data_IF_092974253981
#
_entry.id   IF_092974253981
#
_cell.length_a   1.000
_cell.length_b   1.000
_cell.length_c   1.000
_cell.angle_alpha   90.00
_cell.angle_beta   90.00
_cell.angle_gamma   90.00
#
_symmetry.space_group_name_H-M   'P 1'
#
loop_
_entity.id
_entity.type
_entity.pdbx_description
1 polymer ?
#
# COMPACT_ATOMS: atom_id res chain seq x y z
N UNK A 1 -6.53 -35.73 39.23
CA UNK A 1 -6.44 -34.83 38.95
C UNK A 1 -6.31 -34.53 36.93
N UNK A 2 -7.15 -34.40 36.22
CA UNK A 2 -6.86 -33.96 34.71
C UNK A 2 -6.18 -32.65 34.72
N UNK A 3 -5.16 -32.86 34.31
CA UNK A 3 -4.50 -31.09 33.46
C UNK A 3 -5.05 -31.25 32.46
N UNK A 4 -5.90 -30.24 32.46
CA UNK A 4 -6.50 -29.84 31.03
C UNK A 4 -5.19 -28.86 30.26
N UNK A 5 -4.53 -29.43 29.66
CA UNK A 5 -3.88 -28.47 28.58
C UNK A 5 -4.45 -27.82 27.87
N UNK A 6 -4.51 -26.71 27.97
CA UNK A 6 -5.17 -25.08 27.22
C UNK A 6 -4.25 -24.98 26.12
N UNK A 7 -4.19 -25.57 24.82
CA UNK A 7 -3.28 -25.36 23.84
C UNK A 7 -4.20 -23.43 23.49
N UNK A 8 -3.27 -23.16 23.49
CA UNK A 8 -3.27 -21.35 22.97
C UNK A 8 -3.11 -21.39 21.64
N UNK A 9 -4.16 -21.37 20.45
CA UNK A 9 -4.02 -21.22 19.12
C UNK A 9 -3.75 -19.85 19.44
N UNK A 10 -2.45 -19.19 18.78
CA UNK A 10 -2.30 -17.69 18.90
C UNK A 10 -2.68 -17.76 17.42
N UNK A 11 -3.52 -16.88 16.94
CA UNK A 11 -4.14 -16.28 15.70
C UNK A 11 -2.82 -16.15 14.98
N UNK A 12 -2.85 -16.77 13.87
CA UNK A 12 -1.52 -16.85 13.15
C UNK A 12 -1.15 -15.00 12.78
N UNK A 13 0.01 -14.34 12.72
CA UNK A 13 0.18 -12.89 12.40
C UNK A 13 0.58 -13.24 10.82
N UNK A 14 0.35 -14.71 10.33
CA UNK A 14 1.20 -15.13 8.85
C UNK A 14 -0.26 -14.97 8.08
N UNK A 15 -1.36 -15.33 8.72
CA UNK A 15 -2.41 -15.28 7.80
C UNK A 15 -2.84 -13.97 6.62
N UNK A 16 -1.86 -12.88 6.91
CA UNK A 16 -2.52 -11.70 6.46
C UNK A 16 -1.30 -11.32 5.12
N UNK A 17 -0.31 -12.16 5.15
CA UNK A 17 0.86 -11.65 3.89
C UNK A 17 0.86 -12.88 3.42
N UNK A 18 1.28 -12.40 1.97
CA UNK A 18 1.63 -13.78 1.28
C UNK A 18 3.38 -14.41 1.75
N UNK A 19 3.46 -15.40 1.06
CA UNK A 19 4.77 -16.05 1.27
C UNK A 19 5.81 -15.43 0.16
N UNK A 20 5.45 -14.63 -0.36
CA UNK A 20 6.16 -13.61 -1.34
C UNK A 20 6.69 -12.15 -0.68
N UNK A 21 6.66 -12.15 0.64
CA UNK A 21 6.68 -11.23 1.33
C UNK A 21 7.73 -10.76 1.54
N UNK A 22 8.46 -9.11 1.11
CA UNK A 22 9.37 -8.61 1.22
C UNK A 22 10.32 -9.08 -0.21
N UNK A 23 9.88 -10.27 -0.84
CA UNK A 23 11.13 -10.25 -2.10
C UNK A 23 10.37 -9.50 -3.46
N UNK A 24 11.00 -9.09 -4.49
CA UNK A 24 11.26 -8.53 -5.64
C UNK A 24 11.39 -9.64 -6.74
N UNK A 25 11.11 -9.13 -7.82
CA UNK A 25 10.88 -10.19 -8.82
C UNK A 25 11.18 -11.29 -8.24
N UNK A 26 9.67 -12.22 -7.67
CA UNK A 26 10.04 -13.66 -6.72
C UNK A 26 10.11 -14.37 -7.82
N UNK A 27 10.78 -15.51 -7.49
CA UNK A 27 10.70 -16.78 -8.59
C UNK A 27 9.56 -17.66 -8.09
N UNK A 28 9.41 -18.85 -8.93
CA UNK A 28 9.12 -19.90 -8.40
C UNK A 28 9.21 -21.38 -8.52
N UNK A 29 9.27 -22.48 -7.50
CA UNK A 29 9.56 -23.30 -7.59
C UNK A 29 8.60 -24.20 -8.22
N UNK A 30 9.46 -24.92 -9.17
CA UNK A 30 8.63 -26.03 -10.41
C UNK A 30 8.77 -27.50 -10.37
N UNK A 31 8.94 -28.35 -9.97
CA UNK A 31 8.72 -29.79 -10.43
C UNK A 31 8.66 -30.09 -12.03
N UNK A 32 9.89 -30.12 -12.30
CA UNK A 32 10.10 -30.84 -13.78
C UNK A 32 11.04 -32.03 -14.16
N UNK A 33 10.21 -32.77 -15.26
CA UNK A 33 10.76 -34.29 -15.14
C UNK A 33 11.66 -33.98 -16.48
N UNK A 34 13.14 -34.74 -16.22
CA UNK A 34 14.24 -34.77 -17.07
C UNK A 34 14.47 -35.92 -17.68
N UNK A 35 14.22 -36.24 -18.67
CA UNK A 35 14.81 -37.57 -19.25
C UNK A 35 16.28 -37.54 -19.64
N UNK A 36 17.40 -38.31 -18.95
CA UNK A 36 18.26 -37.95 -18.97
C UNK A 36 18.67 -39.29 -20.56
N UNK A 37 19.89 -39.24 -21.29
CA UNK A 37 20.02 -39.96 -22.58
C UNK A 37 20.06 -41.27 -22.36
N UNK A 38 20.04 -42.03 -21.82
CA UNK A 38 19.88 -43.87 -21.38
C UNK A 38 17.99 -43.46 -21.19
N UNK A 39 17.50 -43.27 -21.20
CA UNK A 39 15.98 -42.93 -20.92
C UNK A 39 15.54 -42.79 -19.22
N UNK A 40 16.02 -42.71 -18.60
CA UNK A 40 15.86 -42.27 -16.94
C UNK A 40 15.30 -41.58 -16.62
N UNK A 41 14.07 -41.11 -16.01
CA UNK A 41 13.31 -40.02 -16.22
C UNK A 41 13.71 -39.41 -14.34
N UNK A 42 14.10 -38.13 -14.57
CA UNK A 42 14.22 -37.35 -12.73
C UNK A 42 12.85 -36.44 -12.44
N UNK A 43 12.87 -36.02 -11.49
CA UNK A 43 12.39 -35.39 -11.47
C UNK A 43 13.16 -34.44 -10.28
N UNK A 44 13.18 -33.34 -10.94
CA UNK A 44 13.80 -32.08 -10.41
C UNK A 44 13.05 -30.39 -10.29
N UNK A 45 13.48 -30.14 -8.94
CA UNK A 45 12.97 -28.52 -8.33
C UNK A 45 13.59 -28.09 -9.12
N UNK A 46 12.82 -27.06 -9.70
CA UNK A 46 13.75 -25.73 -10.56
C UNK A 46 13.23 -24.45 -10.21
N UNK A 47 13.95 -23.35 -10.44
CA UNK A 47 13.41 -22.20 -10.07
C UNK A 47 12.89 -21.43 -11.42
N UNK A 48 12.36 -20.76 -11.41
CA UNK A 48 11.86 -19.91 -12.87
C UNK A 48 11.13 -18.77 -12.25
N UNK A 49 11.24 -18.26 -13.69
CA UNK A 49 10.14 -16.62 -13.53
C UNK A 49 8.76 -17.21 -13.40
N UNK A 50 7.94 -16.87 -11.82
CA UNK A 50 6.19 -16.43 -12.36
C UNK A 50 6.18 -16.15 -13.73
N UNK A 51 4.89 -16.87 -14.34
CA UNK A 51 3.63 -16.03 -15.47
C UNK A 51 4.22 -14.54 -14.87
N UNK A 52 4.47 -13.80 -16.27
CA UNK A 52 4.64 -12.68 -16.02
C UNK A 52 3.15 -11.78 -16.63
N UNK A 53 2.86 -10.57 -16.16
CA UNK A 53 1.65 -10.07 -17.05
C UNK A 53 2.39 -9.42 -18.20
N UNK A 54 1.44 -8.18 -19.15
CA UNK A 54 2.10 -7.40 -19.86
C UNK A 54 3.40 -6.99 -20.25
N UNK A 55 3.45 -6.24 -18.75
CA UNK A 55 4.75 -5.44 -18.43
C UNK A 55 5.61 -6.01 -17.57
N UNK A 56 5.96 -7.76 -17.36
CA UNK A 56 6.87 -8.34 -17.16
C UNK A 56 6.94 -8.24 -15.60
N UNK A 57 6.02 -7.75 -15.00
CA UNK A 57 5.37 -8.22 -13.10
C UNK A 57 5.18 -9.53 -13.31
N UNK A 58 5.11 -10.01 -12.15
CA UNK A 58 4.29 -11.05 -12.00
C UNK A 58 3.02 -10.71 -11.89
N UNK A 59 2.29 -12.10 -13.13
CA UNK A 59 0.70 -11.95 -13.16
C UNK A 59 -0.17 -12.06 -11.77
N UNK A 60 0.37 -13.10 -10.78
CA UNK A 60 -0.64 -13.40 -9.48
C UNK A 60 -0.59 -12.64 -8.43
N UNK A 61 -1.98 -12.30 -7.77
CA UNK A 61 -2.03 -11.43 -6.72
C UNK A 61 -1.14 -11.97 -5.56
N UNK A 62 -0.75 -13.74 -5.42
CA UNK A 62 -0.28 -14.60 -4.62
C UNK A 62 1.20 -13.92 -4.02
N UNK A 63 1.40 -12.68 -5.38
CA UNK A 63 2.70 -12.59 -5.55
C UNK A 63 2.94 -10.74 -4.66
N UNK A 64 1.50 -10.32 -3.90
CA UNK A 64 1.11 -8.83 -3.81
C UNK A 64 2.34 -9.08 -2.11
N UNK A 65 2.08 -8.46 -1.38
CA UNK A 65 2.58 -8.10 -0.27
C UNK A 65 1.02 -8.74 0.73
N UNK A 66 0.31 -8.66 0.83
CA UNK A 66 -0.72 -8.87 1.73
C UNK A 66 -1.85 -10.18 1.00
N UNK A 67 -2.24 -10.91 1.28
CA UNK A 67 -3.23 -11.94 0.39
C UNK A 67 -4.80 -10.83 0.51
N UNK A 68 -5.23 -11.42 -0.52
CA UNK A 68 -6.47 -11.09 -0.85
C UNK A 68 -8.29 -10.71 0.29
N UNK A 69 -8.44 -10.15 0.55
CA UNK A 69 -9.70 -9.42 1.70
C UNK A 69 -8.54 -9.69 3.00
N UNK A 70 -7.10 -9.40 3.29
CA UNK A 70 -6.16 -9.39 4.60
C UNK A 70 -6.77 -8.58 5.30
N UNK A 71 -7.71 -7.14 4.98
CA UNK A 71 -7.88 -6.14 5.43
C UNK A 71 -9.51 -5.94 5.77
N UNK A 72 -10.17 -6.90 5.51
CA UNK A 72 -11.41 -6.71 5.88
C UNK A 72 -12.10 -5.90 7.27
N UNK A 73 -12.84 -4.75 6.66
CA UNK A 73 -13.44 -3.97 7.78
C UNK A 73 -12.19 -2.76 8.03
N UNK A 74 -11.18 -2.71 7.81
CA UNK A 74 -10.86 -1.50 7.78
C UNK A 74 -10.95 -0.19 6.92
N UNK A 75 -10.45 0.98 6.97
CA UNK A 75 -10.88 2.00 6.05
C UNK A 75 -9.23 2.51 6.00
N UNK A 76 -9.49 3.12 4.59
CA UNK A 76 -8.05 4.35 3.84
C UNK A 76 -9.50 5.56 3.63
N UNK A 77 -8.72 6.33 4.76
CA UNK A 77 -9.36 8.11 4.57
C UNK A 77 -8.79 8.59 3.70
N UNK A 78 -8.80 8.98 2.59
CA UNK A 78 -8.24 10.11 1.58
C UNK A 78 -8.83 11.06 1.39
N UNK A 79 -7.57 12.35 1.28
CA UNK A 79 -7.80 13.46 1.14
C UNK A 79 -7.64 13.54 -0.41
N UNK A 80 -8.18 13.58 -1.06
CA UNK A 80 -8.00 13.75 -2.76
C UNK A 80 -8.58 15.50 -2.90
N UNK A 81 -7.34 16.27 -2.56
CA UNK A 81 -7.30 17.62 -2.98
C UNK A 81 -7.24 18.18 -4.58
N UNK A 82 -6.41 16.83 -5.15
CA UNK A 82 -6.21 17.63 -6.89
C UNK A 82 -7.56 16.93 -7.59
N UNK A 83 -8.12 18.05 -8.43
CA UNK A 83 -9.30 17.20 -8.99
C UNK A 83 -8.77 17.05 -10.25
N UNK A 84 -8.53 15.87 -11.31
CA UNK A 84 -8.55 16.02 -12.84
C UNK A 84 -9.90 15.37 -13.16
N UNK A 85 -10.95 15.70 -14.50
CA UNK A 85 -11.67 14.65 -15.29
C UNK A 85 -11.36 13.39 -15.07
N UNK A 86 -10.19 12.68 -15.59
CA UNK A 86 -9.46 11.81 -15.74
C UNK A 86 -9.64 11.22 -14.28
N UNK A 87 -9.33 11.86 -12.86
CA UNK A 87 -8.87 11.21 -11.69
C UNK A 87 -10.33 11.10 -10.98
N UNK A 88 -10.75 9.92 -11.59
CA UNK A 88 -12.03 9.71 -10.88
C UNK A 88 -11.81 8.61 -9.06
N UNK A 89 -10.65 7.94 -8.91
CA UNK A 89 -9.91 7.42 -7.98
C UNK A 89 -10.66 5.88 -8.45
N UNK A 90 -11.26 5.63 -9.04
CA UNK A 90 -11.68 4.33 -9.39
C UNK A 90 -10.90 3.17 -8.92
N UNK A 91 -10.01 3.18 -9.96
CA UNK A 91 -8.66 2.39 -9.87
C UNK A 91 -8.15 2.18 -8.60
N UNK A 92 -7.38 3.39 -8.31
CA UNK A 92 -7.03 2.95 -6.40
C UNK A 92 -7.84 2.21 -5.49
N UNK A 93 -9.29 2.76 -5.60
CA UNK A 93 -10.23 2.10 -4.71
C UNK A 93 -10.64 0.74 -5.18
N UNK A 94 -10.29 0.41 -6.39
CA UNK A 94 -10.71 -0.92 -6.83
C UNK A 94 -9.31 -2.30 -6.34
N UNK A 95 -8.37 -1.35 -6.40
CA UNK A 95 -6.95 -2.22 -5.69
C UNK A 95 -7.16 -2.68 -4.35
N UNK A 96 -7.31 -1.28 -3.71
CA UNK A 96 -7.77 -1.27 -2.20
C UNK A 96 -8.96 -2.46 -1.82
N UNK A 97 -10.06 -2.39 -2.29
CA UNK A 97 -11.22 -3.47 -1.87
C UNK A 97 -10.36 -4.95 -2.40
N UNK A 98 -9.50 -5.04 -3.09
CA UNK A 98 -9.35 -6.10 -3.28
C UNK A 98 -8.85 -7.10 -2.08
N UNK A 99 -7.77 -6.19 -1.48
CA UNK A 99 -7.26 -6.23 -0.07
C UNK A 99 -7.80 -6.35 1.33
N UNK A 100 -9.26 -5.92 0.81
CA UNK A 100 -10.57 -6.04 1.88
C UNK A 100 -10.51 -4.29 2.56
N UNK A 101 -9.60 -3.34 1.86
CA UNK A 101 -10.21 -2.03 2.64
C UNK A 101 -10.95 -1.43 1.69
N UNK A 102 -12.35 -0.58 2.76
CA UNK A 102 -13.06 0.30 2.39
C UNK A 102 -12.23 1.69 2.37
N UNK A 103 -13.19 2.72 1.37
CA UNK A 103 -12.23 4.07 1.45
C UNK A 103 -13.68 5.38 2.17
N UNK A 104 -13.02 6.31 2.87
CA UNK A 104 -13.63 7.37 3.10
C UNK A 104 -12.99 8.75 2.16
N UNK A 105 -13.58 9.37 1.32
CA UNK A 105 -12.82 9.72 0.34
C UNK A 105 -13.93 11.54 0.16
N UNK A 106 -12.63 12.21 0.45
CA UNK A 106 -13.27 13.34 0.55
C UNK A 106 -12.60 14.31 -1.15
N UNK A 107 -13.09 15.06 -1.39
CA UNK A 107 -13.01 15.65 -3.46
C UNK A 107 -13.00 16.84 -2.91
N UNK A 108 -11.69 17.69 -3.74
CA UNK A 108 -11.70 19.08 -3.53
C UNK A 108 -11.38 20.15 -3.02
N UNK A 109 -11.98 19.98 -1.68
CA UNK A 109 -12.06 20.45 -0.16
C UNK A 109 -11.85 19.36 0.87
N UNK A 110 -10.90 19.52 1.95
CA UNK A 110 -11.22 18.81 2.83
C UNK A 110 -12.36 18.76 3.69
N UNK A 111 -12.82 18.03 4.36
CA UNK A 111 -14.11 18.06 5.27
C UNK A 111 -13.61 19.16 6.80
N UNK A 112 -14.20 19.55 7.81
CA UNK A 112 -13.93 20.29 8.98
C UNK A 112 -12.89 19.80 9.51
N UNK A 113 -12.11 20.40 10.54
CA UNK A 113 -10.93 19.39 11.01
C UNK A 113 -11.78 18.57 11.93
N UNK A 114 -12.89 18.87 12.69
CA UNK A 114 -13.73 18.26 13.48
C UNK A 114 -13.93 16.56 12.85
N UNK A 115 -14.59 16.87 11.75
CA UNK A 115 -14.96 16.11 11.01
C UNK A 115 -14.02 14.85 10.54
N UNK A 116 -13.21 15.18 9.86
CA UNK A 116 -11.91 14.17 10.04
C UNK A 116 -11.24 13.82 11.04
N UNK A 117 -11.36 14.33 11.99
CA UNK A 117 -10.56 13.37 13.59
C UNK A 117 -11.46 12.77 13.45
N UNK A 118 -13.12 13.05 13.45
CA UNK A 118 -14.22 11.43 13.79
C UNK A 118 -14.19 10.45 12.64
N UNK A 119 -13.61 10.63 11.74
CA UNK A 119 -13.63 9.89 10.78
C UNK A 119 -12.15 8.65 10.60
N UNK A 120 -10.89 9.89 10.84
CA UNK A 120 -9.84 9.06 11.02
C UNK A 120 -9.91 8.38 12.51
N UNK A 121 -10.64 8.62 13.40
CA UNK A 121 -10.50 7.43 14.43
C UNK A 121 -11.31 6.21 14.30
N UNK A 122 -11.94 5.57 12.92
CA UNK A 122 -12.18 4.35 12.27
C UNK A 122 -11.18 4.61 10.89
N UNK A 123 -10.39 4.83 10.55
CA UNK A 123 -9.43 4.72 9.70
C UNK A 123 -7.92 4.20 10.45
N UNK A 124 -7.52 2.86 9.19
CA UNK A 124 -6.11 2.57 9.74
C UNK A 124 -4.70 3.23 9.28
N UNK A 125 -5.17 4.16 8.08
CA UNK A 125 -4.63 5.31 7.39
C UNK A 125 -5.21 6.28 7.21
N UNK A 126 -4.11 7.65 6.60
CA UNK A 126 -4.88 8.29 5.84
C UNK A 126 -3.87 8.93 4.83
N UNK A 127 -4.49 9.10 3.89
CA UNK A 127 -3.88 9.56 2.33
C UNK A 127 -4.19 11.20 2.27
N UNK A 128 -3.40 11.58 1.63
CA UNK A 128 -3.46 12.78 1.59
C UNK A 128 -2.99 13.09 -0.25
N UNK A 129 -3.72 13.47 -1.05
CA UNK A 129 -3.77 13.59 -2.63
C UNK A 129 -3.42 15.09 -2.48
N UNK A 130 -2.04 15.57 -2.85
CA UNK A 130 -2.10 17.09 -2.65
C UNK A 130 -2.57 17.95 -4.16
N UNK A 131 -2.71 19.34 -4.13
CA UNK A 131 -3.03 20.11 -4.88
C UNK A 131 -2.36 21.36 -5.03
N UNK A 132 -1.90 21.78 -6.18
CA UNK A 132 -1.76 23.14 -6.71
C UNK A 132 -1.40 24.70 -5.29
N UNK A 133 -2.56 24.25 -4.34
CA UNK A 133 -2.55 25.21 -3.76
C UNK A 133 -3.01 24.73 -2.30
N UNK A 134 -2.48 25.14 -1.19
CA UNK A 134 -2.27 24.60 0.43
C UNK A 134 -4.09 24.58 0.35
N UNK A 135 -4.61 23.60 0.67
CA UNK A 135 -6.36 23.45 1.15
C UNK A 135 -6.19 23.02 2.84
N UNK A 136 -5.23 22.36 3.45
CA UNK A 136 -5.29 22.30 4.48
C UNK A 136 -5.02 23.50 5.84
N UNK A 137 -5.34 23.32 6.71
CA UNK A 137 -4.92 24.25 7.67
C UNK A 137 -4.30 23.78 9.17
N UNK A 138 -4.29 24.75 10.17
CA UNK A 138 -3.16 24.17 11.30
C UNK A 138 -4.39 23.19 12.22
N UNK A 139 -5.81 23.37 11.75
CA UNK A 139 -6.42 22.58 12.51
C UNK A 139 -6.43 21.13 12.15
N UNK A 140 -6.36 21.14 10.55
CA UNK A 140 -6.14 19.82 9.79
C UNK A 140 -4.84 19.33 10.07
N UNK A 141 -4.22 20.20 10.33
CA UNK A 141 -2.41 19.50 10.68
C UNK A 141 -2.36 18.97 12.08
N UNK A 142 -3.38 19.47 13.36
CA UNK A 142 -3.15 19.22 14.42
C UNK A 142 -4.12 17.58 14.71
N UNK A 143 -4.73 17.26 13.63
CA UNK A 143 -5.48 16.59 13.57
C UNK A 143 -4.63 15.17 13.24
N UNK A 144 -4.26 15.63 12.24
CA UNK A 144 -3.44 14.65 10.92
C UNK A 144 -2.28 13.81 11.90
N UNK A 145 -1.30 15.45 12.76
CA UNK A 145 -0.13 14.51 13.36
C UNK A 145 -1.00 13.94 14.83
N UNK A 146 -1.37 14.03 15.01
CA UNK A 146 -2.48 13.08 16.67
C UNK A 146 -2.45 11.67 15.77
N UNK A 147 -2.96 11.70 15.02
CA UNK A 147 -3.46 10.58 14.03
C UNK A 147 -2.46 9.28 13.56
N UNK A 148 -1.37 10.20 13.29
CA UNK A 148 0.26 9.81 13.07
C UNK A 148 0.80 9.59 14.19
N UNK A 149 1.29 10.19 15.13
CA UNK A 149 1.62 9.81 16.41
C UNK A 149 1.00 8.87 17.39
N UNK A 150 -0.22 8.53 16.68
CA UNK A 150 -1.02 7.00 16.97
C UNK A 150 -0.25 5.91 16.62
N UNK A 151 0.38 6.03 15.81
CA UNK A 151 1.01 5.29 15.02
C UNK A 151 0.38 4.35 13.73
N UNK A 152 -0.36 5.37 13.50
CA UNK A 152 -1.12 5.15 12.21
C UNK A 152 -0.77 5.44 11.21
N UNK A 153 -0.34 5.16 9.82
CA UNK A 153 -0.18 5.15 8.67
C UNK A 153 -0.99 6.65 7.95
N UNK A 154 0.62 7.18 7.58
CA UNK A 154 -0.10 8.51 6.39
C UNK A 154 0.74 7.96 5.00
N UNK A 155 0.21 8.34 4.36
CA UNK A 155 0.41 8.47 2.89
C UNK A 155 0.38 10.21 2.24
N UNK A 156 1.89 10.43 1.69
CA UNK A 156 1.72 12.04 1.22
C UNK A 156 2.09 12.03 -0.15
N UNK A 157 1.28 12.62 -0.81
CA UNK A 157 1.28 12.19 -2.34
C UNK A 157 1.02 13.96 -2.93
N UNK A 158 2.20 14.17 -3.70
CA UNK A 158 2.85 14.99 -4.33
C UNK A 158 2.92 14.97 -5.64
N UNK A 159 2.71 16.23 -6.57
CA UNK A 159 3.54 15.59 -8.22
C UNK A 159 4.56 16.88 -8.43
N UNK A 160 4.66 17.60 -9.85
CA UNK A 160 5.18 18.16 -9.92
C UNK A 160 4.55 19.48 -9.45
N UNK A 161 6.03 20.66 -9.13
CA UNK A 161 5.42 22.27 -9.04
C UNK A 161 4.22 22.54 -10.11
N UNK A 162 3.29 23.11 -9.56
CA UNK A 162 2.66 23.58 -7.98
C UNK A 162 2.24 21.92 -7.20
N UNK A 163 2.10 21.20 -7.81
CA UNK A 163 0.85 20.12 -7.33
C UNK A 163 1.66 19.62 -5.61
N UNK A 164 2.60 20.15 -5.25
CA UNK A 164 3.12 18.88 -3.51
C UNK A 164 2.59 20.39 -2.71
N UNK A 165 2.10 21.07 -3.02
CA UNK A 165 1.20 22.54 -1.88
C UNK A 165 0.91 21.77 -0.33
N UNK A 166 -0.22 21.21 -0.48
CA UNK A 166 -0.75 20.19 0.95
C UNK A 166 0.35 19.27 0.95
N UNK A 167 0.91 18.51 0.00
CA UNK A 167 2.20 17.61 0.82
C UNK A 167 2.73 18.20 1.70
N UNK A 168 4.06 19.05 1.18
CA UNK A 168 4.93 19.87 1.64
C UNK A 168 4.47 20.55 3.72
N UNK A 169 3.52 20.68 3.11
CA UNK A 169 2.97 21.25 4.34
C UNK A 169 2.35 20.43 5.69
N UNK A 170 1.74 18.74 5.00
CA UNK A 170 2.14 18.12 6.39
C UNK A 170 3.21 17.26 6.20
N UNK A 171 3.78 17.59 4.96
CA UNK A 171 5.88 16.36 5.51
C UNK A 171 6.42 17.25 6.33
N UNK A 172 6.53 18.67 6.23
CA UNK A 172 7.60 19.34 6.79
C UNK A 172 7.30 18.96 7.98
N UNK A 173 5.90 19.34 8.55
CA UNK A 173 5.43 19.14 10.15
C UNK A 173 5.64 18.03 10.59
N UNK A 174 5.16 16.89 10.40
CA UNK A 174 5.31 15.72 10.79
C UNK A 174 6.97 14.96 10.44
N UNK A 175 7.76 15.53 9.56
CA UNK A 175 8.80 14.61 9.57
C UNK A 175 10.26 15.68 8.98
N UNK A 176 9.76 17.06 8.73
CA UNK A 176 11.00 18.12 8.23
C UNK A 176 11.52 17.37 7.24
N UNK A 177 10.76 17.92 6.20
CA UNK A 177 11.14 17.47 4.76
C UNK A 177 9.87 17.95 3.86
N UNK A 178 10.74 18.42 2.43
CA UNK A 178 9.59 19.03 1.47
C UNK A 178 9.93 18.37 -0.12
N UNK A 179 9.02 18.57 -0.84
CA UNK A 179 9.01 18.14 -2.22
C UNK A 179 9.25 19.39 -3.22
N UNK A 180 10.26 19.30 -4.12
CA UNK A 180 10.82 20.18 -5.17
C UNK A 180 10.95 19.77 -6.52
N UNK A 181 10.78 20.73 -7.47
CA UNK A 181 10.78 20.60 -9.14
C UNK A 181 9.81 20.23 -9.76
N UNK A 182 9.75 19.77 -11.50
CA UNK A 182 9.03 19.54 -12.34
C UNK A 182 9.60 18.82 -13.30
N UNK A 183 9.79 17.83 -12.72
CA UNK A 183 10.57 16.51 -13.62
C UNK A 183 9.55 15.91 -14.67
N UNK A 184 9.92 15.72 -15.97
CA UNK A 184 8.99 14.51 -16.49
C UNK A 184 9.80 13.08 -16.08
N UNK A 185 8.09 12.35 -16.12
CA UNK A 185 8.21 10.81 -16.13
C UNK A 185 8.15 10.26 -17.15
N UNK A 186 7.25 9.55 -17.08
CA UNK A 186 6.51 8.32 -18.56
C UNK A 186 7.40 7.43 -18.71
N UNK A 187 8.50 6.76 -17.53
CA UNK A 187 9.60 6.23 -17.84
C UNK A 187 9.15 4.79 -16.92
N UNK A 188 9.31 3.50 -17.04
CA UNK A 188 9.29 2.44 -16.74
C UNK A 188 10.80 2.35 -15.82
N UNK A 189 11.18 1.94 -14.06
CA UNK A 189 11.85 1.50 -13.60
C UNK A 189 12.18 0.38 -13.29
N UNK A 190 13.03 -0.17 -13.13
CA UNK A 190 13.38 -1.69 -12.62
C UNK A 190 13.74 -1.42 -11.05
N UNK A 191 14.06 -2.85 -10.64
CA UNK A 191 15.35 -3.12 -9.29
C UNK A 191 16.34 -2.22 -9.47
N UNK A 192 16.50 -1.46 -8.48
CA UNK A 192 17.66 -0.27 -8.61
C UNK A 192 19.05 -1.36 -8.34
N UNK A 193 20.05 -1.15 -9.24
CA UNK A 193 21.11 -2.04 -9.05
C UNK A 193 22.12 -1.60 -8.34
N UNK A 194 21.92 0.18 -8.12
CA UNK A 194 23.30 0.88 -7.64
C UNK A 194 22.58 1.67 -6.21
N UNK A 195 22.59 2.08 -5.00
CA UNK A 195 22.59 3.00 -4.66
C UNK A 195 22.14 4.35 -5.03
N UNK A 196 21.13 4.98 -4.77
CA UNK A 196 20.51 6.20 -4.93
C UNK A 196 20.55 6.66 -7.01
N UNK A 197 20.87 5.42 -7.48
CA UNK A 197 20.48 5.66 -9.25
C UNK A 197 18.94 5.20 -9.38
N UNK A 198 18.56 5.50 -10.84
CA UNK A 198 17.38 5.47 -11.13
C UNK A 198 16.64 3.71 -10.80
N UNK A 199 16.13 3.89 -10.50
CA UNK A 199 15.18 2.28 -9.73
C UNK A 199 14.85 1.81 -8.56
N UNK A 200 13.42 1.38 -7.90
CA UNK A 200 13.10 0.67 -6.66
C UNK A 200 13.91 0.17 -5.59
N UNK A 201 14.15 0.52 -4.84
CA UNK A 201 14.72 -0.30 -3.45
C UNK A 201 14.45 -1.87 -3.73
N UNK A 202 15.23 -2.77 -3.67
CA UNK A 202 15.19 -4.50 -3.93
C UNK A 202 14.73 -4.52 -2.49
N UNK A 203 14.06 -5.52 -2.35
CA UNK A 203 13.21 -6.48 -0.92
C UNK A 203 12.92 -5.34 0.27
N UNK A 204 11.73 -4.87 -0.53
CA UNK A 204 11.23 -4.09 0.45
C UNK A 204 9.66 -4.15 0.41
N UNK A 205 9.11 -4.34 1.65
CA UNK A 205 7.64 -5.08 1.47
C UNK A 205 6.41 -4.44 0.70
N UNK A 206 6.86 -3.24 0.68
CA UNK A 206 6.30 -1.95 -0.61
C UNK A 206 6.68 -2.36 -1.97
N UNK A 207 7.50 -2.69 -2.14
CA UNK A 207 8.33 -3.44 -3.50
C UNK A 207 8.28 -4.79 -3.63
N UNK A 208 7.32 -5.62 -2.62
CA UNK A 208 7.33 -6.85 -3.04
C UNK A 208 6.46 -7.65 -4.33
N UNK A 209 6.99 -8.87 -5.16
CA UNK A 209 6.63 -8.94 -6.34
C UNK A 209 6.39 -7.53 -7.37
N UNK A 210 7.38 -6.40 -7.56
CA UNK A 210 7.59 -5.76 -7.69
C UNK A 210 9.06 -6.18 -9.27
N UNK A 211 8.96 -6.00 -10.53
CA UNK A 211 10.18 -6.05 -11.63
C UNK A 211 10.20 -4.75 -11.68
N UNK A 212 9.01 -4.11 -12.28
CA UNK A 212 8.85 -2.94 -13.18
C UNK A 212 7.98 -2.15 -12.56
N UNK A 213 7.96 -0.68 -12.62
CA UNK A 213 7.29 -0.06 -11.44
C UNK A 213 7.49 1.35 -12.78
N UNK A 214 5.92 1.55 -13.14
CA UNK A 214 5.81 3.30 -13.72
C UNK A 214 6.16 4.06 -12.91
N UNK A 215 6.52 5.38 -12.97
CA UNK A 215 7.40 6.23 -12.35
C UNK A 215 6.07 7.50 -12.28
N UNK A 216 5.16 7.24 -13.12
CA UNK A 216 4.32 8.42 -12.82
C UNK A 216 4.58 9.34 -14.23
N UNK A 217 3.39 10.49 -14.71
CA UNK A 217 3.79 11.40 -15.89
C UNK A 217 4.94 12.52 -15.65
N UNK A 218 4.52 12.82 -14.30
CA UNK A 218 5.72 14.00 -13.97
C UNK A 218 5.71 13.86 -12.68
N UNK A 219 7.00 14.11 -12.10
CA UNK A 219 7.82 13.83 -10.70
C UNK A 219 8.05 14.98 -9.75
N UNK A 220 7.92 15.42 -8.82
CA UNK A 220 8.76 15.95 -7.91
C UNK A 220 9.97 15.07 -7.14
N UNK A 221 10.91 16.14 -6.76
CA UNK A 221 11.79 15.44 -5.82
C UNK A 221 11.70 15.50 -4.46
N UNK A 222 11.93 14.69 -3.75
CA UNK A 222 11.75 15.00 -1.81
C UNK A 222 13.55 15.30 -1.82
N UNK A 223 13.44 16.24 -1.23
CA UNK A 223 14.67 16.52 -0.07
C UNK A 223 15.14 15.41 0.58
N UNK A 224 16.74 15.43 0.66
CA UNK A 224 17.49 14.60 1.35
C UNK A 224 16.79 14.84 2.74
N UNK A 225 16.44 13.57 3.53
CA UNK A 225 16.48 13.26 5.18
C UNK A 225 16.73 12.67 5.92
N UNK A 226 18.02 12.72 6.64
CA UNK A 226 18.54 11.17 7.26
C UNK A 226 17.53 10.45 7.84
N UNK A 227 15.94 10.69 8.08
CA UNK A 227 14.57 9.96 8.65
C UNK A 227 14.38 8.95 7.65
N UNK A 228 14.06 9.67 6.56
CA UNK A 228 13.34 9.02 5.61
C UNK A 228 15.10 7.72 5.04
N UNK A 229 14.18 6.66 4.41
CA UNK A 229 14.56 5.86 3.78
C UNK A 229 13.79 5.76 2.33
N UNK A 230 15.37 6.00 1.36
CA UNK A 230 14.68 6.25 -0.47
C UNK A 230 14.17 4.76 -0.93
N UNK A 231 13.21 5.25 -1.08
CA UNK A 231 12.36 3.57 -2.02
C UNK A 231 12.52 3.37 -3.39
N UNK A 232 12.54 4.73 -4.14
CA UNK A 232 11.95 4.84 -5.59
C UNK A 232 13.18 6.43 -5.87
N UNK A 233 14.02 5.55 -7.15
CA UNK A 233 15.17 6.84 -7.58
C UNK A 233 14.01 7.00 -9.21
N UNK A 234 13.82 8.39 -9.60
CA UNK A 234 13.46 8.49 -10.95
C UNK A 234 13.85 8.00 -12.15
N UNK A 235 13.86 8.03 -13.39
CA UNK A 235 14.65 7.97 -14.27
C UNK A 235 15.72 9.11 -14.26
N UNK A 236 15.81 10.25 -13.71
CA UNK A 236 16.38 11.09 -13.78
C UNK A 236 16.89 11.80 -12.72
N UNK A 237 17.06 10.32 -11.82
CA UNK A 237 18.33 9.90 -10.69
C UNK A 237 17.79 10.83 -9.30
N UNK A 238 16.02 10.96 -9.48
CA UNK A 238 16.02 11.97 -8.36
C UNK A 238 15.48 10.89 -7.63
N UNK A 239 15.32 11.37 -6.15
CA UNK A 239 14.44 10.86 -5.05
C UNK A 239 13.26 10.51 -5.10
N UNK A 240 11.90 10.38 -5.83
CA UNK A 240 10.52 10.44 -6.07
C UNK A 240 10.07 9.64 -4.69
N UNK A 241 10.13 8.64 -4.31
CA UNK A 241 9.43 8.34 -3.08
C UNK A 241 10.30 7.96 -2.12
N UNK A 242 10.13 8.03 -0.43
CA UNK A 242 10.89 7.81 0.21
C UNK A 242 9.72 6.90 1.56
N UNK A 243 10.48 6.62 2.34
CA UNK A 243 9.77 5.81 3.43
C UNK A 243 10.01 6.31 4.74
N UNK A 244 9.09 6.46 5.69
CA UNK A 244 9.85 7.17 7.41
C UNK A 244 8.91 5.46 8.07
N UNK A 245 9.64 4.55 9.07
CA UNK A 245 9.45 3.66 10.07
C UNK A 245 10.46 3.51 10.99
N UNK A 246 9.71 4.20 12.01
CA UNK A 246 10.53 4.50 12.93
C UNK A 246 9.36 4.78 14.51
N UNK A 247 9.85 4.34 15.33
CA UNK A 247 8.31 4.60 16.74
C UNK A 247 7.57 4.08 16.37
N UNK A 248 7.23 2.90 15.95
CA UNK A 248 6.18 1.93 15.18
C UNK A 248 5.02 3.24 14.75
N UNK A 249 5.75 4.08 13.65
CA UNK A 249 5.11 5.46 12.88
C UNK A 249 5.07 4.79 11.58
N UNK A 250 4.85 4.64 10.57
CA UNK A 250 4.84 4.16 9.21
C UNK A 250 4.66 5.76 8.01
N UNK A 251 4.99 6.33 6.88
CA UNK A 251 4.74 6.98 6.31
C UNK A 251 4.99 6.73 4.95
N UNK A 252 4.77 6.84 3.61
CA UNK A 252 5.20 7.27 2.74
C UNK A 252 5.13 8.90 1.94
N UNK A 253 5.99 9.27 1.68
CA UNK A 253 6.22 10.23 0.71
C UNK A 253 6.66 10.05 -0.68
N UNK A 254 5.55 10.39 -1.65
CA UNK A 254 5.58 9.88 -3.36
C UNK A 254 5.21 11.11 -3.92
N UNK A 255 5.72 12.13 -4.67
CA UNK A 255 6.36 13.07 -5.41
C UNK A 255 5.42 12.65 -7.14
N UNK A 256 5.01 11.42 -6.94
CA UNK A 256 4.33 11.27 -8.32
C UNK A 256 2.77 10.76 -8.25
N UNK A 257 1.79 11.58 -7.85
CA UNK A 257 0.40 11.05 -7.85
C UNK A 257 -0.56 10.51 -8.94
N UNK A 258 -0.18 11.23 -9.99
CA UNK A 258 -0.29 10.89 -11.61
C UNK A 258 -0.26 9.15 -11.87
N UNK A 259 0.50 8.24 -11.01
CA UNK A 259 0.40 7.04 -10.53
C UNK A 259 -1.09 6.32 -10.44
N UNK A 260 -1.77 7.35 -9.60
CA UNK A 260 -2.97 6.71 -9.37
C UNK A 260 -4.14 7.04 -10.17
N UNK A 261 -3.98 7.25 -11.93
CA UNK A 261 -4.78 7.38 -12.49
C UNK A 261 -4.62 7.42 -14.09
N UNK A 262 -3.40 7.89 -14.26
CA UNK A 262 -2.63 7.93 -15.86
C UNK A 262 -1.45 6.52 -15.56
N UNK A 263 -2.20 5.87 -16.77
CA UNK A 263 -1.36 4.34 -17.27
C UNK A 263 -1.05 3.63 -16.26
N UNK A 264 -2.13 3.45 -15.27
CA UNK A 264 -2.47 2.41 -14.20
C UNK A 264 -2.00 1.15 -14.40
N UNK A 265 -2.54 0.37 -15.37
CA UNK A 265 -1.97 -1.11 -15.65
C UNK A 265 -0.92 -0.99 -16.25
N UNK A 266 -0.19 0.40 -16.44
CA UNK A 266 1.55 0.40 -16.93
C UNK A 266 1.81 -0.52 -15.77
N UNK A 267 2.91 -1.09 -15.57
CA UNK A 267 4.15 -1.95 -15.11
C UNK A 267 3.99 -1.20 -13.44
N UNK A 268 3.43 -2.39 -12.37
CA UNK A 268 3.18 -3.05 -11.34
C UNK A 268 2.87 -1.54 -10.36
N UNK A 269 1.80 -0.40 -11.16
CA UNK A 269 1.14 0.87 -10.00
C UNK A 269 0.54 0.30 -9.26
N UNK A 270 -0.75 -0.63 -9.55
CA UNK A 270 -1.62 -1.35 -8.58
C UNK A 270 -1.37 -2.16 -7.94
N UNK A 271 -0.17 -3.12 -8.20
CA UNK A 271 0.73 -4.09 -7.02
C UNK A 271 1.40 -3.00 -6.07
N UNK A 272 1.89 -1.64 -6.54
CA UNK A 272 2.89 -0.68 -5.75
C UNK A 272 1.37 0.17 -4.73
N UNK A 273 0.91 0.23 -4.76
CA UNK A 273 -0.57 0.79 -4.51
C UNK A 273 -1.07 -0.13 -3.33
N UNK A 274 -1.14 -1.54 -3.71
CA UNK A 274 -1.67 -2.42 -2.64
C UNK A 274 -1.09 -2.52 -1.59
N UNK A 275 0.39 -2.65 -2.04
CA UNK A 275 1.41 -3.55 -1.08
C UNK A 275 1.79 -1.68 -0.07
N UNK A 276 2.02 -0.87 -0.61
CA UNK A 276 1.90 0.18 0.30
C UNK A 276 0.97 0.20 1.03
N UNK A 277 -0.79 0.02 0.83
CA UNK A 277 -1.42 0.26 1.67
C UNK A 277 -1.44 -1.02 2.84
N UNK A 278 -1.43 -1.81 2.40
CA UNK A 278 -0.95 -3.31 3.08
C UNK A 278 0.39 -2.83 4.49
N UNK A 279 1.24 -2.43 3.63
CA UNK A 279 2.27 -1.72 4.87
C UNK A 279 2.19 -0.57 5.78
N UNK A 280 1.43 0.10 5.15
CA UNK A 280 1.09 1.42 6.59
C UNK A 280 0.02 0.78 7.55
N UNK A 281 -0.90 -0.08 7.55
CA UNK A 281 -1.68 -0.85 8.41
C UNK A 281 -0.75 -1.25 9.39
N UNK A 282 0.23 -1.43 9.22
CA UNK A 282 1.03 -1.53 10.61
C UNK A 282 0.51 -2.57 11.40
N UNK A 283 0.46 -3.69 10.83
CA UNK A 283 -0.27 -4.90 11.09
C UNK A 283 0.19 -5.40 12.15
N UNK A 284 2.01 -5.67 12.18
CA UNK A 284 2.81 -5.99 13.30
C UNK A 284 2.42 -5.27 14.61
N UNK A 285 1.88 -3.50 15.23
CA UNK A 285 1.53 -3.52 15.85
C UNK A 285 0.39 -3.37 16.41
N UNK A 286 -0.81 -3.57 15.45
CA UNK A 286 -2.01 -3.31 16.26
C UNK A 286 -2.78 -4.62 15.91
N UNK A 287 -2.01 -5.61 15.37
CA UNK A 287 -2.39 -7.34 15.19
C UNK A 287 -4.12 -7.13 14.97
N UNK A 288 -4.48 -7.77 15.87
CA UNK A 288 -6.11 -7.94 15.65
C UNK A 288 -7.20 -6.55 16.04
N UNK A 289 -6.77 -5.47 15.94
CA UNK A 289 -7.16 -4.04 15.85
C UNK A 289 -7.38 -3.75 14.81
N UNK A 290 -6.69 -4.24 13.60
CA UNK A 290 -6.87 -3.75 12.16
C UNK A 290 -7.23 -5.19 11.21
N UNK A 291 -7.70 -6.21 11.72
CA UNK A 291 -8.70 -7.08 11.06
C UNK A 291 -9.77 -7.36 11.76
N UNK A 292 -10.79 -6.80 11.02
CA UNK A 292 -12.00 -7.18 11.64
C UNK A 292 -12.55 -8.26 11.89
N UNK A 293 -13.11 -8.47 13.40
CA UNK A 293 -13.56 -9.37 14.24
C UNK A 293 -14.59 -10.15 12.79
N UNK A 294 -13.73 -11.45 12.67
CA UNK A 294 -14.74 -12.18 11.59
C UNK A 294 -15.98 -12.10 12.08
N UNK A 295 -16.83 -11.99 11.92
CA UNK A 295 -18.38 -11.86 12.02
C UNK A 295 -18.59 -13.28 12.04
N UNK A 296 -19.25 -13.52 13.21
CA UNK A 296 -19.79 -14.65 14.18
C UNK A 296 -20.90 -14.66 13.28
N UNK A 297 -20.81 -16.22 12.54
CA UNK A 297 -22.18 -15.93 11.69
C UNK A 297 -23.33 -16.74 13.15
N UNK A 298 -24.08 -15.59 13.69
CA UNK A 298 -25.34 -15.72 14.42
C UNK A 298 -26.17 -16.97 13.47
N UNK A 299 -25.58 -18.36 13.94
CA UNK A 299 -26.69 -19.45 14.26
C UNK A 299 -27.72 -18.77 14.15
N UNK A 300 -29.13 -18.06 13.15
CA UNK A 300 -30.67 -18.30 13.56
C UNK A 300 -31.33 -19.25 13.63
N UNK A 301 -31.29 -19.30 15.00
CA UNK A 301 -32.14 -20.48 15.78
C UNK A 301 -33.55 -19.67 15.32
N UNK A 302 -33.95 -20.57 14.12
CA UNK A 302 -35.47 -20.44 13.64
C UNK A 302 -36.23 -21.15 14.83
N UNK A 303 -36.79 -20.65 15.66
CA UNK A 303 -37.84 -21.41 16.29
C UNK A 303 -39.23 -21.53 15.82
N UNK A 304 -39.19 -22.60 15.27
CA UNK A 304 -40.61 -23.40 14.93
C UNK A 304 -41.72 -23.02 15.59
N UNK A 305 -42.57 -22.31 15.44
CA UNK A 305 -44.13 -21.99 16.58
C UNK A 305 -45.11 -22.81 15.40
N UNK A 306 -45.26 -24.25 15.67
CA UNK A 306 -46.52 -24.74 14.77
C UNK A 306 -47.31 -25.05 15.79
N UNK A 307 -48.11 -23.39 15.42
CA UNK A 307 -49.59 -23.08 15.62
C UNK A 307 -50.34 -23.92 14.25
N UNK A 308 -51.05 -24.82 14.57
CA UNK A 308 -52.37 -25.93 14.48
C UNK A 308 -53.28 -24.72 13.94
N UNK A 309 -53.24 -25.29 12.44
CA UNK A 309 -54.94 -24.61 11.88
C UNK A 309 -55.91 -25.49 12.20
N UNK A 310 -56.96 -25.46 12.73
CA UNK A 310 -58.37 -25.84 12.60
C UNK A 310 -58.66 -26.63 11.71
#
# INVERSE_FOLDING_TARGET
>A
MCLLAVLFFAPSAFAQFNAARGQSAPMESVEREYRDKDGTVSRRIVEQKPQADAHGNPHSPKYDLAVDGAFEGQTVAVLQLYVDSAFDFSLPRAALAEKGFSVYRWIKEPPSPEELEKQLAKACQLWVISDSSRKLNEGHLKVIKKFFDSGRGVYIWGDNEPYYADANYVAEALLGVTMSGNLPGQQVVSVQEQSGKKGFMLNHDITTGLEFLYEGVTIATIAPNPHLTPLIHGSADNLVAAIYDRDGKRAVLDGAFTRLYVSWDTAGSGRYVKNAASWLVNYERFGDKVVGAKVANEKVSVKTSDKRLR
#
